data_IF_354991901784
#
_entry.id   IF_354991901784
#
_cell.length_a   1.000
_cell.length_b   1.000
_cell.length_c   1.000
_cell.angle_alpha   90.00
_cell.angle_beta   90.00
_cell.angle_gamma   90.00
#
_symmetry.space_group_name_H-M   'P 1'
#
loop_
_entity.id
_entity.type
_entity.pdbx_description
1 polymer ?
#
# COMPACT_ATOMS: atom_id res chain seq x y z
N UNK A 1 -7.84 -8.35 -0.02
CA UNK A 1 -7.78 -8.24 -1.91
C UNK A 1 -8.57 -6.97 -2.33
N UNK A 2 -9.79 -7.91 -2.64
CA UNK A 2 -10.52 -7.08 -3.35
C UNK A 2 -11.13 -5.51 -2.70
N UNK A 3 -10.85 -4.82 -2.08
CA UNK A 3 -10.41 -3.36 -1.54
C UNK A 3 -9.56 -2.66 -1.78
N UNK A 4 -8.40 -3.27 -1.64
CA UNK A 4 -7.32 -2.98 -1.91
C UNK A 4 -6.95 -2.38 -3.75
N UNK A 5 -7.75 -3.51 -4.82
CA UNK A 5 -7.85 -3.08 -6.31
C UNK A 5 -8.22 -2.19 -6.62
N UNK A 6 -9.57 -1.34 -5.57
CA UNK A 6 -10.63 -0.84 -5.94
C UNK A 6 -11.01 0.56 -4.98
N UNK A 7 -9.41 0.91 -4.29
CA UNK A 7 -9.29 2.28 -3.64
C UNK A 7 -10.41 1.85 -2.29
N UNK A 8 -10.64 0.96 -1.97
CA UNK A 8 -12.10 0.69 -0.85
C UNK A 8 -11.39 0.46 0.42
N UNK A 9 -9.90 0.14 0.80
CA UNK A 9 -9.51 0.07 1.56
C UNK A 9 -9.20 0.70 2.91
N UNK A 10 -9.21 2.12 2.74
CA UNK A 10 -9.12 2.69 3.80
C UNK A 10 -7.90 3.19 4.05
N UNK A 11 -6.66 2.85 3.43
CA UNK A 11 -5.04 3.01 3.32
C UNK A 11 -4.69 4.53 2.48
N UNK A 12 -5.63 4.84 1.89
CA UNK A 12 -5.06 5.91 0.51
C UNK A 12 -4.16 6.96 1.14
N UNK A 13 -3.92 6.98 2.86
CA UNK A 13 -2.73 7.67 2.84
C UNK A 13 -1.90 7.53 4.79
N UNK A 14 -1.22 8.37 5.09
CA UNK A 14 -0.55 7.54 6.49
C UNK A 14 -1.28 8.67 7.69
N UNK A 15 -1.64 8.19 8.61
CA UNK A 15 -2.06 8.91 9.62
C UNK A 15 -1.38 10.50 10.61
N UNK A 16 -0.50 9.75 10.48
CA UNK A 16 1.02 10.49 10.93
C UNK A 16 1.85 11.23 10.21
N UNK A 17 2.65 12.33 10.47
CA UNK A 17 3.62 13.20 9.60
C UNK A 17 4.23 12.29 9.50
N UNK A 18 5.25 12.61 8.38
CA UNK A 18 5.85 11.65 7.79
C UNK A 18 7.37 12.50 7.81
N UNK A 19 8.72 12.07 8.20
CA UNK A 19 9.82 12.78 7.39
C UNK A 19 10.36 12.56 6.11
N UNK A 20 10.73 13.79 5.52
CA UNK A 20 11.15 14.03 4.08
C UNK A 20 11.83 12.31 3.44
N UNK A 21 11.35 11.87 2.45
CA UNK A 21 11.71 11.11 1.85
C UNK A 21 11.48 9.52 2.39
N UNK A 22 10.60 9.46 3.98
CA UNK A 22 9.99 8.45 4.00
C UNK A 22 9.24 7.20 3.59
N UNK A 23 8.85 7.75 1.99
CA UNK A 23 7.92 6.90 1.34
C UNK A 23 8.84 5.97 0.15
N UNK A 24 9.82 6.70 -0.05
CA UNK A 24 11.50 5.68 -0.25
C UNK A 24 11.48 4.35 0.24
N UNK A 25 11.71 4.42 1.25
CA UNK A 25 11.95 3.39 2.32
C UNK A 25 10.58 2.46 2.56
N UNK A 26 10.58 1.28 1.69
CA UNK A 26 9.38 0.75 1.12
C UNK A 26 9.06 -0.10 2.37
N UNK A 27 10.10 -0.67 3.34
CA UNK A 27 9.86 -1.59 4.71
C UNK A 27 9.08 -0.79 5.73
N UNK A 28 9.77 0.56 5.96
CA UNK A 28 8.74 0.88 6.67
C UNK A 28 7.34 1.78 6.39
N UNK A 29 6.77 2.14 5.28
CA UNK A 29 5.62 2.68 4.74
C UNK A 29 5.08 1.28 4.50
N UNK A 30 5.51 -0.20 4.28
CA UNK A 30 4.40 -1.11 4.30
C UNK A 30 4.65 -1.54 5.67
N UNK A 31 5.45 -1.25 6.85
CA UNK A 31 5.18 -1.49 8.34
C UNK A 31 4.09 -0.46 8.82
N UNK A 32 4.34 0.61 8.27
CA UNK A 32 3.22 1.71 8.77
C UNK A 32 1.96 1.64 8.39
N UNK A 33 1.74 1.47 7.16
CA UNK A 33 0.40 1.09 6.60
C UNK A 33 -0.22 -0.13 7.15
N UNK A 34 0.31 -1.42 7.48
CA UNK A 34 -0.19 -2.21 8.28
C UNK A 34 -0.34 -2.36 9.82
N UNK A 35 0.32 -1.56 10.48
CA UNK A 35 0.15 -1.04 11.88
C UNK A 35 -1.50 0.01 11.54
N UNK A 36 -1.69 0.66 10.64
CA UNK A 36 -2.51 1.67 11.07
C UNK A 36 -4.12 1.47 10.75
N UNK A 37 -4.66 1.78 11.63
CA UNK A 37 -6.36 1.47 11.54
C UNK A 37 -6.77 2.37 9.87
N UNK A 38 -7.75 1.86 9.02
CA UNK A 38 -8.09 2.05 8.27
C UNK A 38 -8.77 3.41 8.45
N UNK A 39 -8.81 4.71 7.19
CA UNK A 39 -9.12 5.66 7.56
C UNK A 39 -10.99 5.80 7.39
N UNK A 40 -11.43 4.75 7.27
CA UNK A 40 -12.53 4.42 7.38
C UNK A 40 -12.99 2.63 7.14
N UNK A 41 -14.31 2.53 7.14
CA UNK A 41 -13.81 0.80 7.30
C UNK A 41 -14.25 0.33 5.80
N UNK A 42 -13.38 -0.46 5.92
CA UNK A 42 -13.01 -1.44 4.51
C UNK A 42 -14.24 -1.65 3.09
N UNK A 43 -14.34 -0.89 2.50
CA UNK A 43 -15.86 -1.40 1.73
C UNK A 43 -16.90 -0.18 1.46
N UNK A 44 -16.66 0.28 2.79
CA UNK A 44 -17.91 1.37 2.53
C UNK A 44 -18.05 2.73 2.39
N UNK A 45 -16.65 3.18 2.22
CA UNK A 45 -15.84 4.34 1.30
C UNK A 45 -14.70 4.28 -0.25
N UNK A 46 -14.64 4.64 -0.45
CA UNK A 46 -13.57 5.07 -1.61
C UNK A 46 -12.77 6.15 -1.54
N UNK A 47 -11.58 6.23 -1.65
CA UNK A 47 -10.66 7.41 -1.55
C UNK A 47 -9.36 6.68 -2.33
N UNK A 48 -9.08 7.66 -2.96
CA UNK A 48 -7.84 7.43 -4.53
C UNK A 48 -6.41 7.46 -3.40
N UNK A 49 -6.10 6.02 -3.32
CA UNK A 49 -4.92 5.50 -3.31
C UNK A 49 -3.18 6.22 -4.08
N UNK A 50 -3.25 7.64 -3.83
CA UNK A 50 -2.55 8.16 -4.76
C UNK A 50 -1.11 7.67 -4.83
N UNK A 51 -1.01 7.48 -3.84
CA UNK A 51 0.96 6.79 -3.65
C UNK A 51 0.60 5.88 -3.02
N UNK A 52 0.08 5.37 -1.69
CA UNK A 52 0.23 4.24 -0.75
C UNK A 52 -0.04 3.04 -1.79
N UNK A 53 -1.29 2.98 -3.15
CA UNK A 53 -1.44 1.76 -3.83
C UNK A 53 -0.26 1.11 -4.12
N UNK A 54 0.93 1.54 -4.75
CA UNK A 54 1.67 0.61 -5.38
C UNK A 54 2.67 0.08 -4.35
N UNK A 55 2.75 0.52 -2.51
CA UNK A 55 3.39 -0.13 -1.59
C UNK A 55 2.47 -1.55 -1.29
N UNK A 56 1.11 -1.27 -1.13
CA UNK A 56 0.26 -2.10 -0.71
C UNK A 56 -0.37 -3.24 -1.81
N UNK A 57 -0.30 -2.75 -3.08
CA UNK A 57 -0.20 -3.90 -4.05
C UNK A 57 1.13 -4.77 -4.28
N UNK A 58 1.92 -3.85 -4.32
CA UNK A 58 3.28 -4.62 -4.42
C UNK A 58 3.93 -5.61 -3.35
N UNK A 59 3.55 -5.03 -1.98
CA UNK A 59 4.41 -6.01 -1.02
C UNK A 59 3.49 -7.09 -1.10
N UNK A 60 1.71 -7.16 -1.21
CA UNK A 60 1.04 -8.47 -1.13
C UNK A 60 1.80 -9.19 -2.10
N UNK A 61 2.02 -8.94 -3.71
CA UNK A 61 2.80 -9.12 -4.48
C UNK A 61 4.08 -9.97 -4.42
N UNK A 62 4.90 -8.94 -3.55
CA UNK A 62 6.13 -9.76 -3.09
C UNK A 62 6.34 -11.02 -2.09
N UNK A 63 5.06 -10.57 -1.25
CA UNK A 63 4.53 -11.91 -0.37
C UNK A 63 4.54 -13.58 -1.01
N UNK A 64 3.23 -12.98 -2.01
CA UNK A 64 3.31 -14.45 -2.97
C UNK A 64 4.05 -14.96 -3.68
N UNK A 65 5.12 -14.09 -3.91
CA UNK A 65 6.09 -14.27 -5.54
C UNK A 65 7.17 -14.54 -4.90
N UNK A 66 7.30 -14.02 -3.91
CA UNK A 66 9.10 -13.75 -3.46
C UNK A 66 9.79 -12.47 -4.03
N UNK A 67 9.52 -11.81 -5.51
CA UNK A 67 10.46 -11.43 -6.21
C UNK A 67 9.75 -9.92 -5.71
N UNK A 68 10.38 -8.63 -6.13
CA UNK A 68 10.53 -7.35 -5.85
C UNK A 68 9.56 -7.17 -7.34
N UNK A 69 8.80 -6.52 -7.25
CA UNK A 69 7.53 -5.82 -7.75
C UNK A 69 8.63 -5.57 -9.29
N UNK A 70 9.13 -4.71 -9.25
CA UNK A 70 10.29 -4.64 -10.32
C UNK A 70 10.67 -5.57 -11.20
N UNK A 71 11.09 -6.79 -10.65
CA UNK A 71 11.16 -7.82 -11.15
C UNK A 71 10.42 -8.73 -11.37
N UNK A 72 8.93 -8.92 -11.12
CA UNK A 72 7.99 -9.21 -11.65
C UNK A 72 7.37 -8.77 -13.04
N UNK A 73 7.33 -7.20 -12.99
CA UNK A 73 6.99 -6.75 -13.90
C UNK A 73 7.86 -6.64 -14.95
N UNK A 74 9.29 -6.77 -14.79
CA UNK A 74 10.11 -6.80 -16.36
C UNK A 74 9.98 -8.06 -16.89
N UNK A 75 9.27 -9.23 -16.65
CA UNK A 75 9.19 -10.68 -17.01
C UNK A 75 7.60 -10.71 -17.99
N UNK A 76 7.21 -9.25 -18.40
CA UNK A 76 6.06 -9.49 -19.05
C UNK A 76 6.25 -9.26 -20.80
#
# INVERSE_FOLDING_TARGET
>A
MRYLFCHKSGLCGIRKPLGQGAFCDWDFICSELASQEPLWEPGTAHGYHAITYGHLVGEVLRRIDGRTLDNILKRK
#
